data_IF_761358388350
#
_entry.id   IF_761358388350
#
_cell.length_a   1.000
_cell.length_b   1.000
_cell.length_c   1.000
_cell.angle_alpha   90.00
_cell.angle_beta   90.00
_cell.angle_gamma   90.00
#
_symmetry.space_group_name_H-M   'P 1'
#
loop_
_entity.id
_entity.type
_entity.pdbx_description
1 polymer ?
#
# COMPACT_ATOMS: atom_id res chain seq x y z
N UNK A 1 -18.39 8.30 -8.72
CA UNK A 1 -19.32 7.31 -9.43
C UNK A 1 -21.03 7.61 -8.65
N UNK A 2 -21.47 7.68 -9.85
CA UNK A 2 -23.03 7.85 -9.24
C UNK A 2 -23.51 6.82 -8.37
N UNK A 3 -22.82 5.86 -8.40
CA UNK A 3 -23.08 4.76 -7.50
C UNK A 3 -22.71 5.08 -5.99
N UNK A 4 -21.22 5.85 -5.84
CA UNK A 4 -21.11 6.11 -4.88
C UNK A 4 -21.46 7.68 -4.03
N UNK A 5 -22.02 8.36 -4.84
CA UNK A 5 -22.56 9.69 -4.58
C UNK A 5 -24.39 9.33 -3.79
N UNK A 6 -24.95 8.05 -4.83
CA UNK A 6 -26.10 7.56 -3.90
C UNK A 6 -25.84 7.02 -2.35
N UNK A 7 -24.63 5.84 -2.65
CA UNK A 7 -24.36 4.95 -1.52
C UNK A 7 -24.58 6.66 -0.32
N UNK A 8 -23.62 7.84 -0.42
CA UNK A 8 -23.53 8.94 0.00
C UNK A 8 -24.24 9.62 0.93
N UNK A 9 -25.04 9.64 -0.25
CA UNK A 9 -27.06 9.96 0.11
C UNK A 9 -27.90 9.46 1.14
N UNK A 10 -28.05 8.19 0.71
CA UNK A 10 -28.36 6.89 1.96
C UNK A 10 -28.10 6.52 3.16
N UNK A 11 -26.20 7.43 3.33
CA UNK A 11 -25.76 6.61 4.47
C UNK A 11 -26.27 8.10 5.44
N UNK A 12 -26.59 7.99 6.38
CA UNK A 12 -26.99 8.79 7.73
C UNK A 12 -26.02 9.24 8.29
N UNK A 13 -25.14 8.22 9.00
CA UNK A 13 -23.85 8.07 9.73
C UNK A 13 -23.35 6.84 9.46
N UNK A 14 -21.60 7.33 9.60
CA UNK A 14 -20.58 6.42 9.30
C UNK A 14 -19.98 6.36 10.34
N UNK A 15 -19.46 5.76 11.18
CA UNK A 15 -18.30 5.10 12.31
C UNK A 15 -17.10 5.01 11.68
N UNK A 16 -16.86 3.94 11.01
CA UNK A 16 -16.03 3.92 10.33
C UNK A 16 -15.36 3.76 8.72
N UNK A 17 -14.78 4.31 7.86
CA UNK A 17 -14.42 3.83 6.69
C UNK A 17 -13.06 3.32 6.63
N UNK A 18 -13.35 2.15 5.64
CA UNK A 18 -12.34 1.36 5.62
C UNK A 18 -11.47 1.61 3.73
N UNK A 19 -10.17 2.63 4.06
CA UNK A 19 -9.93 2.12 2.40
C UNK A 19 -8.17 1.33 1.83
N UNK A 20 -9.53 0.01 1.85
CA UNK A 20 -8.84 -0.78 1.28
C UNK A 20 -8.16 -1.29 0.13
N UNK A 21 -9.15 -0.51 -0.55
CA UNK A 21 -9.16 -1.10 -2.16
C UNK A 21 -7.42 -0.76 -2.99
N UNK A 22 -6.71 -1.71 -3.34
CA UNK A 22 -5.49 -1.16 -3.78
C UNK A 22 -4.48 -2.65 -4.33
N UNK A 23 -3.85 -2.48 -5.40
CA UNK A 23 -3.18 -3.90 -6.36
C UNK A 23 -1.88 -3.44 -6.00
N UNK A 24 -0.74 -4.72 -6.27
CA UNK A 24 0.83 -4.56 -6.50
C UNK A 24 0.95 -4.47 -8.35
N UNK A 25 1.49 -3.25 -9.01
CA UNK A 25 2.17 -3.83 -10.61
C UNK A 25 3.49 -4.00 -10.32
N UNK A 26 3.91 -5.18 -10.10
CA UNK A 26 5.33 -5.30 -10.41
C UNK A 26 5.86 -5.35 -11.58
N UNK A 27 7.13 -4.89 -11.55
CA UNK A 27 7.81 -4.80 -13.11
C UNK A 27 9.03 -3.88 -13.26
N UNK A 28 9.69 -3.40 -14.19
CA UNK A 28 10.28 -2.42 -14.14
C UNK A 28 9.75 -1.24 -14.50
N UNK A 29 10.03 -0.42 -13.80
CA UNK A 29 9.41 0.89 -13.81
C UNK A 29 9.22 1.99 -15.01
N UNK A 30 10.34 1.13 -16.05
CA UNK A 30 10.13 2.12 -17.09
C UNK A 30 9.94 1.45 -18.17
N UNK A 31 9.15 0.47 -18.43
CA UNK A 31 8.97 -1.34 -19.28
C UNK A 31 7.47 -0.83 -18.63
N UNK A 32 6.68 -0.70 -17.64
CA UNK A 32 5.23 -0.15 -17.21
C UNK A 32 5.21 1.28 -17.99
N UNK A 33 6.12 2.14 -17.48
CA UNK A 33 5.90 3.37 -18.07
C UNK A 33 4.87 4.69 -17.19
N UNK A 34 4.43 5.40 -17.72
CA UNK A 34 3.47 6.34 -17.35
C UNK A 34 1.71 5.57 -17.21
N UNK A 35 1.32 5.14 -17.87
CA UNK A 35 0.21 4.32 -18.05
C UNK A 35 0.20 3.19 -16.76
N UNK A 36 1.02 2.69 -16.54
CA UNK A 36 1.26 2.12 -15.39
C UNK A 36 0.84 2.18 -14.51
N UNK A 37 1.34 4.04 -14.47
CA UNK A 37 1.68 4.43 -12.72
C UNK A 37 0.39 5.10 -12.24
N UNK A 38 -0.45 5.17 -13.50
CA UNK A 38 -1.64 6.14 -13.75
C UNK A 38 -2.45 5.20 -13.22
N UNK A 39 -2.72 3.78 -13.33
CA UNK A 39 -3.70 2.97 -13.31
C UNK A 39 -3.36 2.59 -11.73
N UNK A 40 -2.23 2.39 -11.21
CA UNK A 40 -1.94 2.13 -9.70
C UNK A 40 -2.16 3.03 -9.16
N UNK A 41 -2.00 4.45 -9.25
CA UNK A 41 -1.99 5.76 -8.65
C UNK A 41 -3.96 5.95 -8.43
N UNK A 42 -4.73 5.70 -10.13
CA UNK A 42 -5.84 5.81 -9.75
C UNK A 42 -6.23 4.86 -8.73
N UNK A 43 -6.13 3.35 -8.36
CA UNK A 43 -6.44 2.14 -7.63
C UNK A 43 -5.81 2.92 -5.74
N UNK A 44 -4.45 2.97 -6.10
CA UNK A 44 -4.58 3.10 -4.49
C UNK A 44 -4.72 4.39 -3.90
N UNK A 45 -4.48 5.36 -4.75
CA UNK A 45 -4.54 6.75 -4.11
C UNK A 45 -5.65 7.64 -4.60
N UNK A 46 -5.85 7.78 -5.72
CA UNK A 46 -7.07 9.00 -6.43
C UNK A 46 -8.47 7.95 -5.49
N UNK A 47 -8.92 6.81 -5.63
CA UNK A 47 -10.16 6.45 -5.41
C UNK A 47 -10.02 6.54 -3.74
N UNK A 48 -9.07 6.44 -2.81
CA UNK A 48 -8.76 6.84 -1.90
C UNK A 48 -9.44 7.98 -0.74
N UNK A 49 -9.11 8.82 -1.84
CA UNK A 49 -9.39 10.46 -1.53
C UNK A 49 -10.90 10.87 -2.51
N UNK A 50 -11.28 10.11 -3.52
CA UNK A 50 -12.41 10.40 -3.84
C UNK A 50 -13.54 9.78 -2.67
N UNK A 51 -13.37 8.23 -2.41
CA UNK A 51 -14.44 7.71 -1.43
C UNK A 51 -14.41 8.61 -0.15
N UNK A 52 -13.58 8.89 0.44
CA UNK A 52 -13.14 9.53 2.02
C UNK A 52 -14.01 11.28 1.49
N UNK A 53 -13.64 11.64 0.24
CA UNK A 53 -14.24 12.93 0.10
C UNK A 53 -16.08 12.52 0.07
N UNK A 54 -16.18 11.75 -0.98
CA UNK A 54 -18.03 11.34 -0.92
C UNK A 54 -18.58 11.56 0.48
N UNK A 55 -17.41 10.69 1.29
CA UNK A 55 -18.50 9.65 2.26
C UNK A 55 -18.09 10.69 3.77
N UNK A 56 -17.43 11.98 3.72
CA UNK A 56 -17.03 13.05 4.27
C UNK A 56 -18.30 13.39 5.12
N UNK A 57 -19.46 13.81 4.79
CA UNK A 57 -21.16 13.80 5.44
C UNK A 57 -20.93 13.39 6.58
N UNK A 58 -21.26 12.05 6.48
CA UNK A 58 -21.81 11.24 7.10
C UNK A 58 -20.54 10.26 8.05
N UNK A 59 -19.29 10.56 7.36
CA UNK A 59 -17.89 10.87 8.93
C UNK A 59 -18.20 11.65 10.01
N UNK A 60 -18.37 12.79 9.40
CA UNK A 60 -18.63 13.90 10.12
C UNK A 60 -19.65 13.84 11.28
N UNK A 61 -20.84 13.53 10.83
CA UNK A 61 -22.03 13.53 11.83
C UNK A 61 -21.60 12.39 12.56
N UNK A 62 -20.99 11.23 12.43
CA UNK A 62 -21.01 9.95 13.72
C UNK A 62 -19.47 10.92 14.25
N UNK A 63 -18.23 11.57 13.94
CA UNK A 63 -17.22 11.70 14.27
C UNK A 63 -16.47 10.48 14.14
N UNK A 64 -16.46 9.96 13.33
CA UNK A 64 -15.80 8.19 12.60
C UNK A 64 -14.50 8.52 12.81
N UNK A 65 -13.82 7.39 12.08
CA UNK A 65 -12.96 6.82 11.78
C UNK A 65 -12.53 6.59 10.57
N UNK A 66 -11.62 7.15 9.70
CA UNK A 66 -11.28 6.61 8.20
C UNK A 66 -9.84 5.73 8.51
N UNK A 67 -9.61 4.50 8.11
CA UNK A 67 -8.86 3.55 8.24
C UNK A 67 -8.00 3.43 6.72
N UNK A 68 -7.02 4.23 6.56
CA UNK A 68 -6.06 4.09 5.31
C UNK A 68 -4.82 2.54 5.20
N UNK A 69 -5.00 1.82 4.31
CA UNK A 69 -4.21 0.51 4.33
C UNK A 69 -3.26 1.13 3.50
N UNK A 70 -2.24 1.58 3.79
CA UNK A 70 -0.99 1.70 3.09
C UNK A 70 0.31 0.34 3.20
N UNK A 71 1.19 0.58 3.16
CA UNK A 71 2.45 -0.85 3.18
C UNK A 71 3.78 -0.32 3.75
N UNK A 72 4.31 -0.90 4.05
CA UNK A 72 5.78 -0.77 4.50
C UNK A 72 6.39 -0.58 3.25
N UNK A 73 6.28 -0.87 1.98
CA UNK A 73 6.54 -0.47 1.12
C UNK A 73 6.27 0.73 0.43
N UNK A 74 5.41 1.37 1.00
CA UNK A 74 5.79 3.41 1.13
C UNK A 74 6.84 3.51 1.84
N UNK A 75 7.64 3.16 2.71
CA UNK A 75 8.67 2.95 3.37
C UNK A 75 10.18 2.84 2.70
N UNK A 76 10.17 1.29 2.92
CA UNK A 76 11.23 0.77 1.75
C UNK A 76 10.96 0.36 0.62
N UNK A 77 11.37 1.35 -0.33
CA UNK A 77 11.33 1.33 -2.12
C UNK A 77 12.34 -0.08 -2.24
N UNK A 78 12.09 -0.78 -3.06
CA UNK A 78 12.13 -2.35 -3.46
C UNK A 78 12.44 -1.95 -5.59
N UNK A 79 13.69 -2.50 -5.81
CA UNK A 79 13.44 -2.90 -7.30
C UNK A 79 12.36 -3.34 -7.89
N UNK A 80 11.75 -3.22 -8.89
CA UNK A 80 10.94 -3.83 -10.16
C UNK A 80 9.43 -3.23 -9.15
N UNK A 81 9.02 -2.41 -7.94
CA UNK A 81 7.98 -1.56 -7.39
C UNK A 81 8.40 -0.33 -7.29
N UNK A 82 8.42 0.29 -8.05
CA UNK A 82 8.87 1.93 -7.83
C UNK A 82 7.31 2.18 -7.55
N UNK A 83 6.63 1.83 -8.65
CA UNK A 83 4.93 2.62 -9.02
C UNK A 83 4.22 2.28 -7.93
N UNK A 84 4.13 1.28 -7.31
CA UNK A 84 3.68 0.68 -6.09
C UNK A 84 4.05 1.44 -4.41
N UNK A 85 5.56 1.26 -4.58
CA UNK A 85 6.16 2.07 -3.60
C UNK A 85 5.74 3.44 -3.36
N UNK A 86 6.17 4.22 -4.50
CA UNK A 86 5.13 5.65 -4.51
C UNK A 86 3.97 5.87 -4.75
N UNK A 87 2.99 5.21 -4.81
CA UNK A 87 1.62 4.83 -4.81
C UNK A 87 1.17 5.02 -3.07
N UNK A 88 1.88 3.86 -2.43
CA UNK A 88 1.81 3.50 -0.74
C UNK A 88 2.39 4.75 0.06
N UNK A 89 3.80 5.27 -0.83
CA UNK A 89 4.22 6.90 -0.09
C UNK A 89 3.39 7.87 -0.11
N UNK A 90 2.83 7.85 -1.32
CA UNK A 90 1.64 8.75 -1.25
C UNK A 90 -0.05 8.76 0.14
N UNK A 91 0.12 7.65 -0.11
CA UNK A 91 -1.00 7.06 0.79
C UNK A 91 -0.49 7.30 2.28
N UNK A 92 0.58 7.38 3.03
CA UNK A 92 1.41 7.77 3.83
C UNK A 92 1.17 9.51 3.63
N UNK A 93 1.36 9.75 2.98
CA UNK A 93 1.59 11.26 3.26
C UNK A 93 -0.01 11.96 3.01
N UNK A 94 -0.87 11.56 2.33
CA UNK A 94 -2.31 11.50 2.35
C UNK A 94 -2.86 11.48 3.76
N UNK A 95 -2.99 10.46 4.61
CA UNK A 95 -3.06 9.74 5.42
C UNK A 95 -2.66 10.81 6.35
N UNK A 96 -1.46 11.95 6.70
CA UNK A 96 -0.75 12.53 7.68
C UNK A 96 -1.69 13.96 7.61
N UNK A 97 -1.88 14.39 6.24
CA UNK A 97 -2.63 15.53 5.90
C UNK A 97 -4.41 15.59 6.37
N UNK A 98 -4.75 14.54 6.03
CA UNK A 98 -6.09 14.18 6.26
C UNK A 98 -6.54 14.11 7.80
N UNK A 99 -5.39 13.27 8.28
CA UNK A 99 -5.58 13.51 9.95
C UNK A 99 -5.35 14.82 10.69
N UNK A 100 -4.65 16.06 9.85
CA UNK A 100 -4.51 17.00 10.25
C UNK A 100 -5.90 17.96 10.06
N UNK A 101 -6.24 17.80 8.81
CA UNK A 101 -7.57 18.45 8.39
C UNK A 101 -8.96 18.09 8.99
N UNK A 102 -9.35 16.87 9.12
CA UNK A 102 -10.27 16.46 10.05
C UNK A 102 -10.39 16.43 10.76
N UNK A 103 -9.32 16.38 11.82
CA UNK A 103 -9.16 17.07 13.23
C UNK A 103 -10.42 17.98 13.71
N UNK A 104 -10.42 19.18 12.99
CA UNK A 104 -11.87 19.96 13.63
C UNK A 104 -12.98 19.32 13.21
N UNK A 105 -13.33 18.81 12.85
CA UNK A 105 -14.47 18.04 12.53
C UNK A 105 -14.76 16.59 13.61
N UNK A 106 -13.80 16.35 14.17
CA UNK A 106 -13.51 15.22 15.18
C UNK A 106 -13.51 13.68 14.34
N UNK A 107 -13.23 14.05 13.08
CA UNK A 107 -12.75 12.63 12.33
C UNK A 107 -11.32 12.20 12.58
N UNK A 108 -11.43 10.88 13.00
CA UNK A 108 -9.53 10.19 13.13
C UNK A 108 -9.63 9.77 11.94
N UNK A 109 -8.06 9.26 11.91
CA UNK A 109 -7.57 9.25 10.84
C UNK A 109 -6.36 7.77 11.05
N UNK A 110 -6.59 6.52 11.27
CA UNK A 110 -5.67 5.92 11.04
C UNK A 110 -5.06 5.08 10.11
N UNK A 111 -3.31 5.30 9.89
CA UNK A 111 -3.10 4.44 8.69
C UNK A 111 -2.49 2.92 9.46
N UNK A 112 -2.48 2.04 8.54
CA UNK A 112 -2.11 0.64 8.26
C UNK A 112 -0.97 0.22 7.55
N UNK A 113 0.06 0.11 7.98
CA UNK A 113 1.08 -0.06 7.08
C UNK A 113 1.27 -1.63 7.52
N UNK A 114 0.89 -2.55 6.25
CA UNK A 114 0.99 -4.26 6.57
C UNK A 114 2.69 -4.76 6.01
N UNK A 115 2.83 -5.63 6.67
CA UNK A 115 4.16 -6.41 6.31
C UNK A 115 3.67 -7.53 5.17
N UNK A 116 4.38 -8.47 4.89
CA UNK A 116 3.47 -10.06 4.17
C UNK A 116 2.15 -10.94 5.48
N UNK A 117 1.37 -10.39 3.73
CA UNK A 117 0.05 -10.52 4.19
C UNK A 117 -0.12 -11.92 3.60
N UNK A 118 -1.15 -13.15 3.99
CA UNK A 118 -1.01 -14.26 2.58
C UNK A 118 -2.35 -13.81 2.16
N UNK A 119 -2.79 -13.50 1.37
CA UNK A 119 -3.90 -13.06 0.19
C UNK A 119 -3.75 -13.04 -0.80
N UNK A 120 -4.53 -12.89 -2.05
CA UNK A 120 -4.77 -12.73 -3.25
C UNK A 120 -3.24 -11.90 -3.84
N UNK A 121 -3.11 -10.88 -2.72
CA UNK A 121 -2.18 -9.70 -3.53
C UNK A 121 -1.02 -10.39 -4.37
N UNK A 122 -0.04 -11.47 -4.30
CA UNK A 122 1.22 -11.54 -4.59
C UNK A 122 0.62 -12.14 -6.02
N UNK A 123 -0.25 -13.38 -5.80
CA UNK A 123 -0.69 -14.05 -6.93
C UNK A 123 -1.34 -12.36 -7.89
N UNK A 124 -1.75 -11.64 -7.80
CA UNK A 124 -1.95 -10.70 -8.64
C UNK A 124 -0.53 -9.96 -9.26
N UNK A 125 0.05 -9.63 -8.44
CA UNK A 125 1.13 -9.02 -8.39
C UNK A 125 1.76 -9.68 -9.66
N UNK A 126 2.08 -11.08 -9.37
CA UNK A 126 2.65 -12.02 -10.32
C UNK A 126 2.22 -12.15 -11.51
N UNK A 127 0.56 -12.04 -11.86
CA UNK A 127 0.35 -12.26 -13.24
C UNK A 127 0.49 -11.06 -13.99
N UNK A 128 0.33 -9.63 -13.01
CA UNK A 128 0.82 -8.34 -13.65
C UNK A 128 2.59 -8.56 -13.89
N UNK A 129 2.81 -9.05 -13.18
CA UNK A 129 4.52 -9.11 -13.42
C UNK A 129 4.88 -9.53 -14.84
N UNK A 130 4.26 -10.69 -14.78
CA UNK A 130 4.49 -11.73 -16.24
C UNK A 130 3.91 -11.01 -17.77
N UNK A 131 3.35 -9.96 -17.23
CA UNK A 131 2.57 -9.52 -18.58
C UNK A 131 3.70 -8.22 -19.18
N UNK A 132 4.21 -7.93 -18.18
CA UNK A 132 5.79 -7.09 -18.63
C UNK A 132 7.36 -7.74 -18.76
N UNK A 133 7.29 -9.13 -18.42
CA UNK A 133 8.39 -9.96 -18.58
C UNK A 133 8.15 -10.11 -20.34
N UNK A 134 9.18 -9.88 -20.94
CA UNK A 134 9.33 -9.59 -22.44
C UNK A 134 10.78 -10.04 -22.87
N UNK A 135 10.47 -10.75 -23.69
CA UNK A 135 11.93 -10.97 -24.38
C UNK A 135 13.03 -9.49 -25.09
N UNK A 136 11.90 -8.74 -25.74
CA UNK A 136 12.61 -7.46 -26.50
C UNK A 136 12.74 -6.70 -25.24
N UNK A 137 12.57 -6.75 -24.09
CA UNK A 137 12.82 -5.65 -23.13
C UNK A 137 14.89 -5.85 -22.86
N UNK A 138 15.05 -4.79 -22.25
CA UNK A 138 16.55 -4.68 -21.55
C UNK A 138 16.46 -5.15 -20.75
N UNK A 139 15.22 -5.39 -19.85
CA UNK A 139 15.20 -6.20 -18.41
C UNK A 139 15.43 -7.76 -18.29
N UNK A 140 14.99 -8.50 -19.49
CA UNK A 140 14.76 -9.64 -19.87
C UNK A 140 15.99 -10.66 -19.09
N UNK A 141 17.11 -9.69 -19.30
CA UNK A 141 17.93 -10.86 -18.13
C UNK A 141 18.09 -10.98 -16.68
N UNK A 142 17.04 -10.12 -16.22
CA UNK A 142 16.55 -9.85 -14.99
C UNK A 142 15.38 -10.47 -14.29
N UNK A 143 14.42 -11.23 -15.21
CA UNK A 143 13.33 -11.69 -15.09
C UNK A 143 12.97 -12.50 -13.73
N UNK A 144 13.62 -13.16 -13.49
CA UNK A 144 13.69 -13.96 -12.29
C UNK A 144 13.99 -13.17 -11.05
N UNK A 145 14.70 -11.55 -10.79
CA UNK A 145 14.58 -10.66 -9.74
C UNK A 145 13.25 -10.15 -10.14
N UNK A 146 12.74 -9.65 -10.73
CA UNK A 146 11.42 -9.13 -11.13
C UNK A 146 10.40 -10.44 -10.60
N UNK A 147 10.06 -11.20 -11.00
CA UNK A 147 9.37 -12.58 -10.47
C UNK A 147 9.66 -12.71 -8.68
N UNK A 148 10.91 -13.26 -8.08
CA UNK A 148 11.31 -13.03 -7.17
C UNK A 148 10.46 -11.90 -5.95
N UNK A 149 10.86 -10.71 -6.66
CA UNK A 149 10.15 -9.43 -6.14
C UNK A 149 8.69 -9.41 -6.01
N UNK A 150 7.92 -9.80 -7.22
CA UNK A 150 6.62 -10.30 -7.16
C UNK A 150 5.56 -10.78 -6.49
N UNK A 151 6.59 -12.08 -5.73
CA UNK A 151 5.97 -13.02 -4.33
C UNK A 151 7.20 -12.72 -3.21
N UNK A 152 7.70 -11.54 -3.30
CA UNK A 152 8.55 -11.04 -1.76
C UNK A 152 7.29 -11.38 -0.89
N UNK A 153 6.28 -10.90 -0.71
CA UNK A 153 5.58 -10.60 0.46
C UNK A 153 4.45 -12.24 0.96
N UNK A 154 4.82 -13.16 -0.14
CA UNK A 154 4.69 -14.75 -0.07
C UNK A 154 5.26 -15.46 1.11
N UNK A 155 7.56 -15.03 1.21
CA UNK A 155 8.19 -15.24 2.14
C UNK A 155 7.14 -15.26 4.26
N UNK A 156 6.88 -16.14 4.31
CA UNK A 156 6.60 -16.37 5.30
C UNK A 156 5.44 -15.24 6.21
N UNK A 157 4.28 -15.32 5.11
CA UNK A 157 2.88 -14.58 5.48
C UNK A 157 2.65 -14.62 6.65
N UNK A 158 2.12 -13.45 7.01
CA UNK A 158 0.89 -13.45 8.34
C UNK A 158 -0.39 -14.03 7.61
N UNK A 159 -1.04 -15.05 8.32
CA UNK A 159 -2.73 -15.20 7.82
C UNK A 159 -3.34 -14.01 8.17
N UNK A 160 -4.09 -13.83 6.96
CA UNK A 160 -4.83 -12.77 6.67
C UNK A 160 -6.10 -12.12 7.87
N UNK A 161 -6.35 -13.33 8.48
CA UNK A 161 -7.58 -13.55 9.74
C UNK A 161 -6.97 -12.83 10.64
N UNK A 162 -5.44 -13.14 11.22
CA UNK A 162 -4.67 -12.55 12.19
C UNK A 162 -4.67 -11.00 11.97
N UNK A 163 -4.08 -10.91 10.56
CA UNK A 163 -3.59 -9.37 10.33
C UNK A 163 -5.41 -8.24 10.43
N UNK A 164 -6.51 -8.86 10.53
CA UNK A 164 -7.85 -8.53 10.18
C UNK A 164 -7.85 -8.05 11.54
N UNK A 165 -7.63 -9.59 12.54
CA UNK A 165 -8.29 -9.16 13.99
C UNK A 165 -7.03 -7.94 14.83
N UNK A 166 -6.45 -7.90 14.27
CA UNK A 166 -4.64 -6.78 14.76
C UNK A 166 -5.50 -5.42 14.25
N UNK A 167 -6.43 -5.41 13.08
CA UNK A 167 -6.69 -3.78 12.72
C UNK A 167 -7.89 -3.77 13.62
N UNK A 168 -9.05 -4.91 13.70
CA UNK A 168 -10.15 -4.92 14.07
C UNK A 168 -10.01 -4.49 15.20
N UNK A 169 -9.10 -4.86 16.44
CA UNK A 169 -8.75 -4.51 17.65
C UNK A 169 -7.95 -3.08 18.07
N UNK A 170 -7.05 -2.55 17.12
CA UNK A 170 -6.93 -1.37 16.96
C UNK A 170 -8.15 -0.30 16.41
N UNK A 171 -9.07 -0.59 16.02
CA UNK A 171 -10.28 0.09 15.56
C UNK A 171 -11.58 0.23 16.32
N UNK A 172 -11.39 -0.89 17.52
CA UNK A 172 -12.25 -0.96 18.44
C UNK A 172 -11.38 0.26 19.82
N UNK A 173 -10.10 0.47 19.86
CA UNK A 173 -9.85 1.21 20.73
C UNK A 173 -10.81 2.83 21.21
N UNK A 174 -10.92 3.38 22.29
CA UNK A 174 -11.36 4.42 22.42
C UNK A 174 -10.57 5.13 22.11
N UNK A 175 -9.39 5.27 21.79
CA UNK A 175 -8.45 5.97 20.83
C UNK A 175 -7.50 5.19 19.78
N UNK A 176 -7.76 4.99 18.87
CA UNK A 176 -7.19 4.46 17.38
C UNK A 176 -6.08 4.91 17.39
N UNK A 177 -4.74 4.05 17.31
CA UNK A 177 -3.39 4.53 16.84
C UNK A 177 -3.77 5.27 15.38
N UNK A 178 -2.21 6.13 15.86
CA UNK A 178 -2.35 6.99 14.59
C UNK A 178 -1.56 6.15 13.11
N UNK A 179 -0.64 4.99 13.90
CA UNK A 179 0.11 4.29 13.32
C UNK A 179 -0.39 2.99 13.49
N UNK A 180 -0.86 1.73 12.84
CA UNK A 180 -0.52 0.35 12.59
C UNK A 180 0.09 -0.76 12.29
N UNK A 181 1.03 -1.00 12.54
CA UNK A 181 2.25 -2.00 11.81
C UNK A 181 1.95 -3.87 12.14
N UNK A 182 0.80 -4.01 11.25
CA UNK A 182 1.10 -5.31 11.79
C UNK A 182 1.19 -6.98 10.44
N UNK A 183 1.51 -7.63 10.90
CA UNK A 183 2.25 -8.81 9.76
C UNK A 183 3.65 -8.97 9.57
N UNK A 184 4.05 -10.14 9.30
CA UNK A 184 5.67 -10.34 9.31
C UNK A 184 6.48 -9.10 8.60
N UNK A 185 7.66 -8.80 9.20
CA UNK A 185 8.43 -7.74 8.40
C UNK A 185 7.61 -6.31 8.49
N UNK A 186 6.15 -6.07 9.05
CA UNK A 186 5.82 -4.76 9.21
C UNK A 186 6.72 -3.57 10.40
N UNK A 187 7.60 -4.36 11.07
CA UNK A 187 8.34 -3.11 11.92
C UNK A 187 9.94 -3.43 11.53
N UNK A 188 10.46 -4.68 10.78
CA UNK A 188 11.68 -4.52 10.83
C UNK A 188 11.93 -3.58 9.32
N UNK A 189 11.33 -4.00 8.88
CA UNK A 189 11.73 -3.08 7.19
C UNK A 189 11.64 -1.91 7.48
N UNK A 190 10.42 -0.97 8.02
CA UNK A 190 10.70 0.05 7.89
C UNK A 190 12.11 0.58 9.21
N UNK A 191 11.89 0.00 9.98
CA UNK A 191 13.83 0.16 10.99
C UNK A 191 15.17 0.34 10.27
N UNK A 192 14.95 -1.37 9.37
CA UNK A 192 16.21 -0.83 8.34
C UNK A 192 16.49 -0.02 7.67
N UNK A 193 15.36 0.53 7.02
CA UNK A 193 14.69 1.84 6.00
C UNK A 193 15.39 3.09 6.65
N UNK A 194 15.33 2.84 8.23
CA UNK A 194 15.55 4.20 8.81
C UNK A 194 16.99 4.10 9.39
N UNK A 195 17.46 3.13 10.02
CA UNK A 195 18.91 2.75 10.20
C UNK A 195 20.16 2.81 9.60
N UNK A 196 19.49 2.12 7.72
CA UNK A 196 20.70 1.44 7.36
C UNK A 196 21.31 3.18 6.45
N UNK A 197 22.50 3.19 5.96
CA UNK A 197 22.82 4.04 4.90
C UNK A 197 22.25 3.56 3.62
N UNK A 198 21.63 4.57 3.00
CA UNK A 198 21.08 4.16 1.61
C UNK A 198 22.08 3.24 0.35
N UNK A 199 23.06 3.64 0.58
CA UNK A 199 23.99 2.37 -0.52
C UNK A 199 24.24 1.27 -0.61
N UNK A 200 24.24 0.97 1.66
CA UNK A 200 24.44 -0.74 1.93
C UNK A 200 23.04 -0.88 1.73
N UNK A 201 21.88 -0.47 2.16
CA UNK A 201 20.35 -1.01 1.29
C UNK A 201 20.08 -1.47 0.25
N UNK A 202 20.84 -0.19 -0.48
CA UNK A 202 20.59 -0.52 -1.77
C UNK A 202 21.30 -1.74 -2.47
N UNK A 203 22.82 -1.95 -2.49
CA UNK A 203 23.64 -2.91 -1.87
C UNK A 203 23.28 -4.45 -1.95
N UNK A 204 22.36 -4.42 -0.66
CA UNK A 204 21.29 -5.48 -0.20
C UNK A 204 20.24 -5.76 -1.29
N UNK A 205 19.66 -4.98 -1.51
CA UNK A 205 18.45 -4.93 -2.43
C UNK A 205 18.95 -5.51 -4.05
N UNK A 206 19.80 -4.47 -4.21
CA UNK A 206 20.23 -5.12 -5.92
C UNK A 206 20.55 -6.63 -5.89
N UNK A 207 21.40 -7.26 -4.26
CA UNK A 207 21.64 -8.57 -4.26
C UNK A 207 20.87 -9.50 -4.25
N UNK A 208 19.72 -8.84 -3.40
CA UNK A 208 18.34 -9.67 -3.28
C UNK A 208 17.57 -9.80 -4.66
N UNK A 209 17.43 -9.21 -5.33
CA UNK A 209 16.71 -9.13 -6.70
C UNK A 209 17.24 -9.11 -7.87
N UNK A 210 18.64 -9.90 -7.74
CA UNK A 210 19.51 -10.32 -8.67
C UNK A 210 20.01 -9.20 -9.81
N UNK A 211 20.11 -7.66 -9.36
CA UNK A 211 20.94 -6.25 -10.01
C UNK A 211 22.32 -6.36 -9.63
N UNK A 212 22.83 -7.14 -8.92
CA UNK A 212 24.43 -7.37 -8.98
C UNK A 212 24.98 -8.17 -10.12
N UNK A 213 25.71 -7.29 -10.44
CA UNK A 213 26.87 -8.32 -11.73
C UNK A 213 26.08 -8.66 -13.17
N UNK A 214 25.08 -8.04 -13.31
CA UNK A 214 24.56 -7.52 -14.39
C UNK A 214 25.00 -6.64 -15.39
N UNK A 215 25.87 -6.08 -15.93
CA UNK A 215 26.59 -5.18 -17.06
C UNK A 215 27.73 -5.29 -17.08
#
# INVERSE_FOLDING_TARGET
SAALQRLAEQLGELDVLVNNAGYGAMGPLLDGGTEAMQRQFQTNVFSLVGVTQALFPALRRSKGLVVNIGSVSGVLVTPFAGAYCASKAAVHALSDALRMELAPFGIRVMEVQPGAIDTSFAKNAGAQAELLINEKSPWWPLREGIRARSQASQDKPTPASVFAADVLKAVQQPQPPRLLRSGNGSRALPLMAALLPKGVLEKVLKKRFGLSGVL
#
